data_IF_599425145299
#
_entry.id   IF_599425145299
#
_cell.length_a   1.000
_cell.length_b   1.000
_cell.length_c   1.000
_cell.angle_alpha   90.00
_cell.angle_beta   90.00
_cell.angle_gamma   90.00
#
_symmetry.space_group_name_H-M   'P 1'
#
loop_
_entity.id
_entity.type
_entity.pdbx_description
1 polymer ?
#
# COMPACT_ATOMS: atom_id res chain seq x y z
N UNK A 1 -28.86 -24.31 -71.28
CA UNK A 1 -27.46 -23.88 -70.32
C UNK A 1 -28.25 -22.78 -70.02
N UNK A 2 -28.13 -22.92 -68.46
CA UNK A 2 -28.35 -21.92 -67.43
C UNK A 2 -27.42 -21.42 -67.11
N UNK A 3 -26.99 -19.82 -67.00
CA UNK A 3 -25.98 -19.49 -66.47
C UNK A 3 -26.42 -18.83 -65.39
N UNK A 4 -25.81 -18.96 -64.18
CA UNK A 4 -26.33 -18.64 -62.65
C UNK A 4 -24.98 -17.86 -62.81
N UNK A 5 -25.68 -16.63 -62.51
CA UNK A 5 -24.48 -15.18 -62.34
C UNK A 5 -24.30 -15.31 -60.36
N UNK A 6 -23.53 -15.91 -59.54
CA UNK A 6 -23.09 -15.54 -58.40
C UNK A 6 -22.79 -14.45 -57.96
N UNK A 7 -23.14 -13.75 -57.37
CA UNK A 7 -22.76 -11.98 -56.65
C UNK A 7 -21.84 -12.58 -55.40
N UNK A 8 -20.72 -12.20 -55.43
CA UNK A 8 -19.60 -12.27 -54.08
C UNK A 8 -19.74 -11.28 -53.31
N UNK A 9 -20.63 -11.00 -51.97
CA UNK A 9 -20.55 -10.03 -51.30
C UNK A 9 -19.06 -10.07 -50.19
N UNK A 10 -18.28 -9.10 -50.99
CA UNK A 10 -17.60 -8.95 -50.12
C UNK A 10 -17.72 -7.97 -48.61
N UNK A 11 -17.24 -8.76 -47.42
CA UNK A 11 -17.63 -8.57 -45.88
C UNK A 11 -16.57 -7.53 -45.56
N UNK A 12 -15.97 -6.64 -46.04
CA UNK A 12 -15.43 -5.67 -45.23
C UNK A 12 -15.29 -5.34 -43.77
N UNK A 13 -14.66 -6.53 -42.78
CA UNK A 13 -15.31 -6.04 -41.07
C UNK A 13 -14.04 -5.07 -40.86
N UNK A 14 -14.59 -4.14 -40.39
CA UNK A 14 -13.71 -3.30 -39.75
C UNK A 14 -13.01 -4.11 -38.21
N UNK A 15 -12.00 -4.11 -38.38
CA UNK A 15 -11.73 -4.43 -37.10
C UNK A 15 -11.34 -3.45 -36.55
N UNK A 16 -12.17 -2.89 -35.37
CA UNK A 16 -12.52 -2.01 -34.18
C UNK A 16 -10.90 -2.53 -33.48
N UNK A 17 -9.75 -2.18 -33.60
CA UNK A 17 -9.10 -2.63 -32.78
C UNK A 17 -9.51 -2.25 -31.38
N UNK A 18 -10.23 -2.87 -30.19
CA UNK A 18 -10.49 -2.85 -28.95
C UNK A 18 -8.50 -2.16 -28.67
N UNK A 19 -9.04 -1.17 -28.16
CA UNK A 19 -7.40 -0.92 -27.37
C UNK A 19 -7.38 -1.32 -26.09
N UNK A 20 -6.80 -2.40 -26.00
CA UNK A 20 -6.67 -2.97 -24.90
C UNK A 20 -6.28 -2.45 -23.40
N UNK A 21 -6.84 -2.27 -22.65
CA UNK A 21 -6.01 -1.87 -21.30
C UNK A 21 -4.65 -2.07 -21.21
N UNK A 22 -3.57 -1.45 -20.76
CA UNK A 22 -2.34 -2.06 -20.46
C UNK A 22 -1.94 -0.54 -18.61
N UNK A 23 -1.98 -2.14 -17.91
CA UNK A 23 -1.43 -2.07 -16.35
C UNK A 23 0.01 -1.98 -16.34
N UNK A 24 0.55 -0.43 -15.91
CA UNK A 24 2.04 -0.30 -15.93
C UNK A 24 2.55 -0.83 -14.69
N UNK A 25 1.90 -0.61 -13.90
CA UNK A 25 2.48 -0.87 -12.44
C UNK A 25 1.27 -1.03 -11.64
N UNK A 26 1.54 -1.63 -9.94
CA UNK A 26 0.74 -1.57 -9.21
C UNK A 26 1.70 -1.32 -8.00
N UNK A 27 0.52 -1.25 -6.65
CA UNK A 27 0.99 -1.16 -4.97
C UNK A 27 -0.02 -2.29 -4.74
N UNK A 28 0.67 -3.40 -3.99
CA UNK A 28 0.03 -3.74 -3.13
C UNK A 28 0.05 -3.76 -1.63
N UNK A 29 -0.81 -3.31 -0.80
CA UNK A 29 -0.74 -3.61 0.60
C UNK A 29 -1.19 -4.90 1.22
N UNK A 30 -0.30 -5.50 2.06
CA UNK A 30 -1.19 -6.85 2.65
C UNK A 30 -1.18 -6.42 3.83
N UNK A 31 -2.66 -7.15 4.70
CA UNK A 31 -2.15 -7.36 5.97
C UNK A 31 -1.28 -8.25 6.36
N UNK A 32 -1.09 -9.01 7.59
CA UNK A 32 -0.46 -10.20 8.00
C UNK A 32 -1.65 -11.09 7.77
N UNK A 33 -1.23 -12.67 7.31
CA UNK A 33 -2.10 -13.70 7.71
C UNK A 33 -2.24 -14.30 9.05
N UNK A 34 -3.01 -15.61 9.42
CA UNK A 34 -3.00 -16.55 10.54
C UNK A 34 -2.15 -16.36 11.71
N UNK A 35 -2.22 -16.01 12.82
CA UNK A 35 -1.32 -15.79 13.70
C UNK A 35 -1.56 -15.78 15.30
N UNK A 36 -1.12 -16.62 16.16
CA UNK A 36 -1.02 -16.44 17.12
C UNK A 36 -1.54 -15.29 18.05
N UNK A 37 -2.71 -15.21 19.45
CA UNK A 37 -3.45 -14.14 19.91
C UNK A 37 -2.20 -12.89 20.21
N UNK A 38 -2.73 -11.93 20.08
CA UNK A 38 -2.06 -10.40 20.54
C UNK A 38 -1.98 -10.36 21.74
N UNK A 39 -3.05 -11.12 22.68
CA UNK A 39 -3.47 -10.95 24.19
C UNK A 39 -1.74 -11.20 24.93
N UNK A 40 -0.95 -11.87 24.82
CA UNK A 40 0.26 -11.94 25.21
C UNK A 40 1.34 -11.23 24.63
N UNK A 41 1.12 -10.35 23.35
CA UNK A 41 1.90 -9.54 22.81
C UNK A 41 3.58 -9.68 22.57
N UNK A 42 3.55 -11.16 22.32
CA UNK A 42 4.60 -12.08 21.22
C UNK A 42 3.54 -12.75 19.91
N UNK A 43 2.92 -12.49 19.62
CA UNK A 43 1.84 -12.97 18.23
C UNK A 43 3.06 -13.42 17.42
N UNK A 44 2.71 -14.70 16.86
CA UNK A 44 3.74 -14.85 15.34
C UNK A 44 2.68 -15.66 14.61
N UNK A 45 3.16 -15.40 12.81
CA UNK A 45 2.41 -15.99 12.10
C UNK A 45 2.44 -17.39 12.19
N UNK A 46 1.66 -18.06 11.95
CA UNK A 46 1.18 -19.32 11.82
C UNK A 46 1.38 -19.79 10.78
N UNK A 47 1.62 -21.34 10.61
CA UNK A 47 1.87 -21.99 8.99
C UNK A 47 0.33 -21.81 8.30
N UNK A 48 -0.76 -21.49 9.32
CA UNK A 48 -2.03 -21.00 8.21
C UNK A 48 -2.01 -20.06 8.00
N UNK A 49 -1.16 -18.95 8.56
CA UNK A 49 -0.74 -17.74 8.39
C UNK A 49 0.05 -17.50 6.82
N UNK A 50 1.12 -18.48 6.78
CA UNK A 50 1.93 -17.99 6.09
C UNK A 50 1.42 -18.87 4.92
N UNK A 51 0.81 -19.83 4.41
CA UNK A 51 -0.47 -20.11 3.66
C UNK A 51 -1.43 -19.51 2.78
N UNK A 52 -1.27 -18.87 3.67
CA UNK A 52 -2.82 -17.42 3.11
C UNK A 52 -2.10 -16.56 2.46
N UNK A 53 -0.69 -16.34 2.92
CA UNK A 53 0.24 -15.15 2.67
C UNK A 53 0.58 -15.17 1.31
N UNK A 54 1.31 -16.61 1.47
CA UNK A 54 1.84 -17.11 -0.03
C UNK A 54 0.39 -17.57 -1.20
N UNK A 55 -0.30 -18.21 -0.74
CA UNK A 55 -1.97 -18.25 -1.49
C UNK A 55 -1.83 -16.50 -2.36
N UNK A 56 -2.26 -15.71 -1.59
CA UNK A 56 -2.31 -14.44 -1.98
C UNK A 56 -1.02 -14.06 -2.77
N UNK A 57 0.06 -14.16 -2.33
CA UNK A 57 0.92 -13.75 -3.35
C UNK A 57 0.93 -14.53 -4.86
N UNK A 58 0.45 -16.12 -5.09
CA UNK A 58 0.71 -16.73 -5.99
C UNK A 58 -0.85 -15.77 -6.73
N UNK A 59 -1.85 -15.70 -6.24
CA UNK A 59 -2.53 -14.58 -6.69
C UNK A 59 -2.00 -13.43 -7.93
N UNK A 60 -1.58 -12.66 -6.85
CA UNK A 60 -1.04 -11.91 -7.89
C UNK A 60 0.28 -11.75 -8.86
N UNK A 61 0.56 -13.03 -8.63
CA UNK A 61 1.94 -13.70 -9.63
C UNK A 61 0.77 -13.96 -10.85
N UNK A 62 -0.39 -14.71 -10.52
CA UNK A 62 -1.38 -15.27 -11.61
C UNK A 62 -2.00 -14.17 -12.36
N UNK A 63 -2.26 -13.00 -11.75
CA UNK A 63 -2.61 -11.57 -12.02
C UNK A 63 -1.60 -10.54 -12.92
N UNK A 64 -0.66 -10.60 -12.14
CA UNK A 64 0.05 -9.62 -12.58
C UNK A 64 1.29 -9.75 -13.84
N UNK A 65 1.90 -10.90 -13.44
CA UNK A 65 2.83 -11.78 -14.05
C UNK A 65 3.06 -12.70 -15.25
N UNK A 66 1.94 -13.61 -14.74
CA UNK A 66 1.50 -14.34 -16.13
C UNK A 66 1.13 -13.39 -17.18
N UNK A 67 1.67 -14.39 -18.46
CA UNK A 67 1.47 -13.63 -19.84
C UNK A 67 -0.42 -14.71 -20.62
N UNK A 68 -0.89 -15.31 -19.53
CA UNK A 68 -2.47 -15.57 -19.77
C UNK A 68 -3.12 -14.64 -19.30
N UNK A 69 -2.70 -13.64 -18.25
CA UNK A 69 -3.68 -12.59 -17.47
C UNK A 69 -3.59 -11.24 -18.60
N UNK A 70 -4.62 -10.53 -18.77
CA UNK A 70 -5.18 -9.35 -19.62
C UNK A 70 -4.90 -8.27 -18.54
N UNK A 71 -4.38 -8.68 -17.21
CA UNK A 71 -4.61 -7.60 -16.55
C UNK A 71 -2.11 -7.81 -16.40
N UNK A 72 -1.82 -8.29 -16.89
CA UNK A 72 -0.69 -8.77 -16.74
C UNK A 72 0.53 -7.26 -16.80
N UNK A 73 1.07 -6.90 -15.67
CA UNK A 73 2.10 -5.72 -16.51
C UNK A 73 3.00 -5.90 -17.18
N UNK A 74 2.66 -4.64 -17.46
CA UNK A 74 3.59 -4.47 -18.96
C UNK A 74 5.47 -4.23 -18.49
N UNK A 75 5.87 -5.40 -19.85
CA UNK A 75 7.40 -5.81 -19.68
C UNK A 75 7.83 -5.79 -17.91
N UNK A 76 7.02 -6.73 -17.34
CA UNK A 76 7.22 -7.38 -16.25
C UNK A 76 7.89 -8.85 -16.16
N UNK A 77 9.09 -8.74 -15.59
CA UNK A 77 9.66 -10.52 -15.31
C UNK A 77 8.74 -11.44 -14.26
N UNK A 78 8.19 -12.20 -15.66
CA UNK A 78 7.17 -13.26 -15.27
C UNK A 78 8.44 -14.15 -14.47
N UNK A 79 9.18 -14.44 -14.23
CA UNK A 79 9.84 -15.75 -14.06
C UNK A 79 10.60 -15.68 -13.08
N UNK A 80 12.24 -15.04 -13.59
CA UNK A 80 13.03 -14.50 -12.61
C UNK A 80 13.03 -12.93 -11.98
N UNK A 81 13.13 -12.70 -10.95
CA UNK A 81 12.87 -11.72 -10.06
C UNK A 81 14.16 -10.92 -10.52
N UNK A 82 13.32 -9.21 -10.73
CA UNK A 82 14.01 -8.42 -11.41
C UNK A 82 13.76 -7.27 -10.29
N UNK A 83 15.21 -7.41 -9.59
CA UNK A 83 15.38 -5.95 -8.40
C UNK A 83 15.02 -4.89 -8.92
N UNK A 84 15.26 -4.16 -10.02
CA UNK A 84 14.72 -3.16 -10.62
C UNK A 84 13.30 -2.77 -11.05
N UNK A 85 12.52 -3.90 -10.79
CA UNK A 85 11.18 -3.80 -11.27
C UNK A 85 9.77 -4.11 -10.04
N UNK A 86 11.16 -5.15 -9.03
CA UNK A 86 10.36 -5.23 -7.50
C UNK A 86 10.22 -4.41 -6.53
N UNK A 87 9.91 -3.98 -5.70
CA UNK A 87 9.90 -3.23 -4.23
C UNK A 87 9.02 -3.90 -3.24
N UNK A 88 9.68 -4.32 -2.28
CA UNK A 88 9.04 -4.99 -1.52
C UNK A 88 9.42 -4.52 0.14
N UNK A 89 8.62 -3.88 1.42
CA UNK A 89 8.86 -3.16 2.37
C UNK A 89 8.22 -3.75 3.67
N UNK A 90 8.52 -3.97 5.08
CA UNK A 90 7.68 -4.38 5.92
C UNK A 90 8.19 -3.41 7.50
N UNK A 91 7.11 -2.96 8.06
CA UNK A 91 8.20 -2.74 9.19
C UNK A 91 8.68 -3.60 9.90
N UNK A 92 9.98 -3.57 10.36
CA UNK A 92 11.07 -4.61 10.96
C UNK A 92 9.71 -5.24 12.85
N UNK A 93 9.07 -6.19 12.41
CA UNK A 93 8.07 -6.80 13.26
C UNK A 93 8.09 -8.30 12.93
N UNK A 94 8.61 -9.26 12.98
CA UNK A 94 9.21 -10.82 13.49
C UNK A 94 7.45 -10.82 12.06
N UNK A 95 6.41 -10.72 12.57
CA UNK A 95 4.97 -10.94 12.32
C UNK A 95 5.00 -10.83 10.87
N UNK A 96 5.45 -9.47 10.34
CA UNK A 96 5.33 -8.68 9.08
C UNK A 96 6.20 -8.79 8.06
N UNK A 97 7.32 -8.62 8.39
CA UNK A 97 8.92 -9.43 7.67
C UNK A 97 8.22 -10.59 7.40
N UNK A 98 7.95 -11.71 8.03
CA UNK A 98 6.82 -13.20 7.70
C UNK A 98 6.17 -13.07 6.90
N UNK A 99 5.07 -12.64 6.77
CA UNK A 99 3.90 -12.32 5.86
C UNK A 99 4.32 -11.69 4.66
N UNK A 100 5.34 -10.91 4.62
CA UNK A 100 5.70 -10.00 3.37
C UNK A 100 6.59 -11.32 2.19
N UNK A 101 7.99 -11.72 3.72
CA UNK A 101 8.16 -13.26 3.02
C UNK A 101 7.39 -14.35 2.10
N UNK A 102 6.29 -14.87 3.53
CA UNK A 102 5.46 -15.80 2.24
C UNK A 102 5.00 -15.89 1.47
N UNK A 103 4.38 -14.34 1.43
CA UNK A 103 3.73 -13.28 0.21
C UNK A 103 4.96 -13.80 -1.00
N UNK A 104 5.74 -12.76 -0.98
CA UNK A 104 7.15 -12.98 -1.93
C UNK A 104 7.21 -14.17 -2.49
N UNK A 105 7.01 -15.71 -1.13
CA UNK A 105 7.21 -16.86 -2.35
C UNK A 105 6.05 -17.43 -2.98
N UNK A 106 5.26 -16.55 -2.82
CA UNK A 106 4.42 -17.34 -3.87
C UNK A 106 4.13 -16.34 -4.65
N UNK A 107 5.06 -15.27 -4.77
CA UNK A 107 4.81 -14.05 -6.15
C UNK A 107 5.89 -14.64 -7.02
N UNK A 108 7.12 -14.86 -6.73
CA UNK A 108 8.28 -15.39 -7.24
C UNK A 108 8.95 -16.67 -6.89
N UNK A 109 7.81 -18.04 -6.87
CA UNK A 109 8.38 -19.22 -6.55
C UNK A 109 9.31 -19.42 -6.94
N UNK A 110 9.82 -20.39 -6.18
CA UNK A 110 11.45 -21.47 -7.36
C UNK A 110 10.93 -22.11 -8.66
N UNK A 111 12.78 -21.72 -8.98
CA UNK A 111 12.75 -21.71 -10.59
C UNK A 111 13.64 -22.99 -11.10
N UNK A 112 13.17 -23.75 -11.85
CA UNK A 112 13.87 -24.80 -12.14
C UNK A 112 15.24 -24.56 -12.68
N UNK A 113 16.11 -25.16 -12.33
CA UNK A 113 17.69 -25.14 -13.00
C UNK A 113 17.92 -25.20 -14.61
N UNK A 114 17.05 -25.57 -15.34
CA UNK A 114 16.85 -25.08 -16.48
C UNK A 114 16.55 -24.18 -17.50
N UNK A 115 16.08 -22.94 -16.27
CA UNK A 115 15.97 -21.23 -15.98
C UNK A 115 16.98 -21.42 -15.89
N UNK A 116 17.47 -21.56 -14.38
CA UNK A 116 18.11 -20.14 -13.70
C UNK A 116 19.62 -21.11 -13.04
N UNK A 117 19.98 -21.84 -13.83
CA UNK A 117 21.32 -22.65 -13.04
C UNK A 117 22.82 -21.96 -13.26
N UNK A 118 23.83 -21.51 -12.86
CA UNK A 118 25.15 -20.92 -12.71
C UNK A 118 25.90 -22.64 -13.14
N UNK A 119 26.66 -21.84 -14.19
CA UNK A 119 27.35 -22.39 -14.54
C UNK A 119 29.12 -22.25 -14.12
N UNK A 120 29.69 -23.07 -13.40
CA UNK A 120 31.13 -23.24 -12.94
C UNK A 120 31.68 -23.09 -13.85
N UNK A 121 33.11 -22.84 -13.55
CA UNK A 121 34.18 -22.77 -14.68
C UNK A 121 34.89 -24.35 -14.84
N UNK A 122 34.36 -24.80 -13.76
CA UNK A 122 34.74 -26.83 -13.93
C UNK A 122 33.70 -27.64 -14.85
N UNK A 123 32.76 -26.85 -15.47
CA UNK A 123 31.35 -27.38 -16.09
C UNK A 123 30.55 -27.98 -15.16
N UNK A 124 30.23 -27.72 -14.12
CA UNK A 124 29.00 -28.24 -13.35
C UNK A 124 28.59 -26.83 -13.41
N UNK A 125 27.18 -27.63 -12.98
CA UNK A 125 25.96 -26.50 -12.82
C UNK A 125 25.67 -26.34 -11.16
N UNK A 126 25.02 -25.31 -11.22
CA UNK A 126 24.42 -25.32 -9.18
C UNK A 126 23.50 -24.78 -9.53
N UNK A 127 22.82 -24.61 -8.65
CA UNK A 127 21.28 -24.36 -8.86
C UNK A 127 20.96 -23.64 -6.87
N UNK A 128 20.26 -22.69 -7.46
CA UNK A 128 19.83 -22.20 -5.75
C UNK A 128 19.41 -23.33 -4.67
N UNK A 129 19.72 -22.95 -3.23
CA UNK A 129 18.77 -24.34 -2.23
C UNK A 129 17.09 -23.98 -2.26
N UNK A 130 16.99 -24.84 -1.72
CA UNK A 130 15.49 -25.04 -1.80
C UNK A 130 14.51 -25.42 -3.03
N UNK A 131 15.08 -26.05 -3.86
CA UNK A 131 14.45 -26.13 -5.64
C UNK A 131 14.87 -25.51 -6.28
N UNK A 132 15.16 -24.25 -6.52
CA UNK A 132 15.68 -23.55 -7.24
C UNK A 132 15.13 -21.48 -6.53
N UNK A 133 15.08 -21.60 -5.49
CA UNK A 133 14.19 -20.85 -4.48
C UNK A 133 15.13 -19.23 -5.02
N UNK A 134 14.13 -18.32 -5.01
CA UNK A 134 14.76 -17.21 -5.72
C UNK A 134 14.29 -16.13 -4.74
N UNK A 135 15.78 -15.63 -4.12
CA UNK A 135 16.06 -14.18 -2.81
C UNK A 135 15.14 -13.17 -3.19
N UNK A 136 13.95 -12.73 -3.48
CA UNK A 136 13.67 -11.51 -3.33
C UNK A 136 14.29 -10.71 -2.19
N UNK A 137 14.30 -8.99 -2.70
CA UNK A 137 15.02 -8.76 -1.56
C UNK A 137 13.50 -7.74 -0.77
N UNK A 138 13.38 -8.24 0.25
CA UNK A 138 12.67 -7.28 1.45
C UNK A 138 13.63 -6.36 2.28
N UNK A 139 12.88 -5.33 2.42
CA UNK A 139 13.80 -3.91 3.25
C UNK A 139 12.87 -4.28 4.47
N UNK A 140 13.52 -4.79 5.59
CA UNK A 140 12.79 -3.57 7.17
C UNK A 140 13.36 -2.66 7.19
N UNK A 141 11.64 -2.43 8.02
CA UNK A 141 11.94 -0.76 8.41
C UNK A 141 12.18 -0.84 9.71
N UNK A 142 13.25 -0.34 10.27
CA UNK A 142 13.41 -0.01 12.11
C UNK A 142 12.26 0.83 12.15
N UNK A 143 11.92 0.71 13.42
CA UNK A 143 10.74 1.62 14.38
C UNK A 143 11.41 3.02 14.55
N UNK A 144 12.87 2.83 14.82
CA UNK A 144 13.45 4.43 14.71
C UNK A 144 14.03 5.82 13.85
N UNK A 145 13.45 4.73 12.57
CA UNK A 145 14.11 5.25 11.05
C UNK A 145 12.89 6.57 10.89
N UNK A 146 13.05 7.56 10.31
CA UNK A 146 11.32 8.18 10.01
C UNK A 146 10.77 8.05 8.86
N UNK A 147 11.19 6.64 8.07
CA UNK A 147 10.47 5.90 7.21
C UNK A 147 9.53 4.92 7.95
N UNK A 148 9.73 4.74 9.03
CA UNK A 148 8.73 4.07 9.66
C UNK A 148 7.05 4.48 10.26
N UNK A 149 7.08 5.41 9.47
CA UNK A 149 5.74 6.74 9.21
C UNK A 149 4.62 6.09 8.17
N UNK A 150 5.28 5.54 7.40
CA UNK A 150 4.92 5.66 6.04
C UNK A 150 3.75 3.90 6.17
N UNK A 151 4.13 2.90 7.14
CA UNK A 151 3.86 1.75 7.28
C UNK A 151 3.09 1.76 8.41
N UNK A 152 3.65 2.67 9.83
CA UNK A 152 3.24 2.59 11.27
C UNK A 152 2.88 4.15 12.10
N UNK A 153 2.13 5.08 10.75
CA UNK A 153 2.21 6.71 11.58
C UNK A 153 1.10 6.52 12.59
N UNK A 154 0.38 6.19 12.82
CA UNK A 154 -0.33 5.97 14.06
C UNK A 154 0.82 5.64 15.18
N UNK A 155 1.74 4.82 15.21
CA UNK A 155 2.47 4.11 16.44
C UNK A 155 3.51 5.22 16.52
N UNK A 156 4.15 5.15 17.72
CA UNK A 156 4.87 6.33 18.67
C UNK A 156 4.41 7.67 18.43
N UNK A 157 2.88 8.19 18.33
CA UNK A 157 2.36 9.22 18.46
C UNK A 157 1.46 9.53 19.66
N UNK A 158 1.54 10.62 20.54
CA UNK A 158 0.80 10.96 21.10
C UNK A 158 -0.42 11.84 20.80
N UNK A 159 -0.29 12.50 19.42
CA UNK A 159 -1.69 12.93 19.30
C UNK A 159 -2.79 11.95 18.84
N UNK A 160 -2.31 10.92 17.62
CA UNK A 160 -3.00 9.64 17.79
C UNK A 160 -3.43 9.36 18.55
N UNK A 161 -2.84 8.47 19.52
CA UNK A 161 -2.65 7.87 20.95
C UNK A 161 -4.05 8.22 21.57
N UNK A 162 -4.08 9.96 22.00
CA UNK A 162 -4.98 10.84 22.96
C UNK A 162 -6.16 10.61 21.96
N UNK A 163 -6.56 10.94 20.65
CA UNK A 163 -7.28 11.09 19.73
C UNK A 163 -7.99 8.92 19.96
N UNK A 164 -7.64 7.92 19.41
CA UNK A 164 -7.67 6.85 19.57
C UNK A 164 -8.48 6.20 20.86
N UNK A 165 -7.84 7.09 22.04
CA UNK A 165 -8.15 6.88 23.15
C UNK A 165 -9.87 7.60 23.50
N UNK A 166 -9.87 8.83 23.07
CA UNK A 166 -11.26 9.70 23.24
C UNK A 166 -12.26 8.79 22.49
N UNK A 167 -12.32 7.87 22.17
CA UNK A 167 -13.47 6.80 21.21
C UNK A 167 -14.20 6.32 22.48
N UNK A 168 -13.42 5.81 23.69
CA UNK A 168 -14.12 5.45 24.97
C UNK A 168 -15.12 6.35 25.55
N UNK A 169 -14.50 7.89 25.53
CA UNK A 169 -15.62 8.70 25.94
C UNK A 169 -16.86 9.20 24.96
N UNK A 170 -16.98 8.59 24.03
CA UNK A 170 -18.04 8.78 23.17
C UNK A 170 -19.25 8.46 23.19
N UNK A 171 -20.62 8.54 22.76
CA UNK A 171 -22.09 8.09 23.22
C UNK A 171 -22.11 6.87 22.49
N UNK A 172 -21.71 6.54 21.27
CA UNK A 172 -21.64 5.61 20.41
C UNK A 172 -20.84 4.17 21.50
N UNK A 173 -19.30 4.14 21.94
CA UNK A 173 -18.58 3.37 23.01
C UNK A 173 -19.91 3.39 24.41
N UNK A 174 -20.12 4.40 24.88
CA UNK A 174 -21.04 3.91 26.03
C UNK A 174 -22.49 3.29 26.23
N UNK A 175 -22.77 3.65 24.75
CA UNK A 175 -24.24 3.16 24.74
C UNK A 175 -23.96 1.28 23.93
N UNK A 176 -22.53 0.89 23.16
CA UNK A 176 -22.52 -0.16 22.83
C UNK A 176 -22.06 -0.70 24.34
N UNK A 177 -21.17 -0.80 25.02
CA UNK A 177 -20.51 -1.60 26.37
C UNK A 177 -21.55 -1.55 27.08
N UNK A 178 -22.71 -0.40 27.69
CA UNK A 178 -23.78 -0.72 28.09
C UNK A 178 -24.84 -1.89 27.87
N UNK A 179 -24.99 -1.67 26.51
CA UNK A 179 -26.48 -2.84 25.59
C UNK A 179 -25.62 -3.90 25.57
N UNK A 180 -24.50 -4.14 25.35
CA UNK A 180 -23.70 -5.40 25.24
C UNK A 180 -23.12 -6.60 26.05
N UNK A 181 -22.89 -5.75 27.75
CA UNK A 181 -22.55 -6.18 28.98
C UNK A 181 -22.93 -7.63 29.31
N UNK A 182 -24.50 -8.02 29.06
CA UNK A 182 -24.49 -9.25 29.67
C UNK A 182 -24.00 -9.93 28.66
N UNK A 183 -24.23 -9.81 26.86
CA UNK A 183 -23.42 -10.55 25.90
C UNK A 183 -22.23 -10.41 25.96
N UNK A 184 -21.07 -9.73 26.54
CA UNK A 184 -19.69 -10.25 27.37
C UNK A 184 -19.73 -11.17 28.15
N UNK A 185 -20.58 -11.11 29.37
CA UNK A 185 -20.77 -11.68 30.62
C UNK A 185 -20.76 -13.38 30.24
N UNK A 186 -21.96 -13.96 29.22
CA UNK A 186 -22.45 -14.74 28.78
C UNK A 186 -20.66 -15.76 28.35
N UNK A 187 -19.49 -15.35 28.12
CA UNK A 187 -18.64 -15.59 27.41
C UNK A 187 -17.88 -16.31 28.30
N UNK A 188 -17.78 -15.80 29.93
CA UNK A 188 -16.83 -16.38 30.19
C UNK A 188 -16.20 -17.95 30.51
N UNK A 189 -17.57 -18.53 30.41
CA UNK A 189 -17.24 -20.21 30.01
C UNK A 189 -16.38 -20.66 29.09
N UNK A 190 -16.18 -19.93 28.20
CA UNK A 190 -15.32 -19.65 27.11
C UNK A 190 -13.89 -19.02 27.00
N UNK A 191 -13.60 -18.79 28.36
CA UNK A 191 -12.77 -17.47 28.42
C UNK A 191 -11.64 -18.31 29.79
N UNK A 192 -12.15 -19.12 30.90
CA UNK A 192 -12.35 -19.50 32.17
C UNK A 192 -10.51 -19.81 32.42
N UNK A 193 -10.03 -20.51 31.12
CA UNK A 193 -9.33 -20.99 31.16
C UNK A 193 -7.75 -20.16 30.66
N UNK A 194 -8.21 -19.12 30.39
CA UNK A 194 -7.26 -17.95 30.29
C UNK A 194 -6.79 -17.75 31.35
N UNK A 195 -5.51 -17.66 32.01
CA UNK A 195 -5.31 -17.49 33.64
C UNK A 195 -5.31 -15.79 34.01
N UNK A 196 -5.37 -15.00 32.82
CA UNK A 196 -5.28 -13.57 33.20
C UNK A 196 -6.61 -12.57 33.11
N UNK A 197 -7.45 -13.23 32.68
CA UNK A 197 -8.78 -13.08 32.48
C UNK A 197 -9.79 -13.31 33.22
N UNK A 198 -10.05 -11.93 33.92
CA UNK A 198 -11.49 -12.56 34.77
C UNK A 198 -12.84 -12.04 34.38
N UNK A 199 -14.16 -12.34 34.84
CA UNK A 199 -15.28 -11.48 34.48
C UNK A 199 -15.26 -9.89 34.86
N UNK A 200 -14.43 -9.24 35.53
CA UNK A 200 -14.73 -7.94 35.04
C UNK A 200 -13.95 -6.99 33.62
N UNK A 201 -13.28 -8.36 33.17
CA UNK A 201 -13.08 -7.97 31.46
C UNK A 201 -13.67 -7.75 30.87
N UNK A 202 -14.49 -8.90 31.39
CA UNK A 202 -15.77 -9.35 29.91
C UNK A 202 -16.73 -8.48 29.45
N UNK A 203 -16.28 -7.24 28.73
CA UNK A 203 -17.00 -6.13 28.76
C UNK A 203 -16.50 -5.71 27.19
N UNK A 204 -17.36 -4.78 26.41
CA UNK A 204 -16.98 -3.94 24.82
C UNK A 204 -15.80 -3.28 25.47
N UNK A 205 -14.85 -2.78 26.71
CA UNK A 205 -13.88 -2.06 26.27
C UNK A 205 -12.83 -3.04 25.80
N UNK A 206 -13.21 -4.56 25.86
CA UNK A 206 -11.58 -5.19 25.84
C UNK A 206 -12.50 -5.69 24.42
N UNK A 207 -13.07 -5.68 23.73
CA UNK A 207 -14.01 -6.26 22.39
C UNK A 207 -12.89 -6.93 21.20
N UNK A 208 -12.15 -6.28 20.97
CA UNK A 208 -10.87 -6.64 20.15
C UNK A 208 -10.17 -7.74 21.22
N UNK A 209 -9.93 -7.80 22.37
CA UNK A 209 -9.00 -8.62 22.75
C UNK A 209 -9.70 -10.13 22.97
N UNK A 210 -11.14 -9.86 23.69
CA UNK A 210 -11.64 -11.09 23.45
C UNK A 210 -12.40 -11.67 22.27
N UNK A 211 -12.55 -11.17 21.29
CA UNK A 211 -12.61 -11.43 19.78
C UNK A 211 -11.44 -12.55 19.52
N UNK A 212 -10.20 -11.55 19.73
CA UNK A 212 -9.11 -12.74 19.07
C UNK A 212 -8.28 -13.78 19.82
N UNK A 213 -8.99 -13.34 21.38
CA UNK A 213 -8.70 -15.02 22.33
C UNK A 213 -9.68 -15.86 21.60
N UNK A 214 -10.68 -15.40 21.30
CA UNK A 214 -11.57 -16.59 21.08
C UNK A 214 -11.41 -17.00 19.56
N UNK A 215 -11.32 -16.37 18.76
CA UNK A 215 -11.16 -16.59 17.10
C UNK A 215 -10.38 -17.43 17.02
N UNK A 216 -8.59 -17.09 17.57
CA UNK A 216 -7.47 -17.76 17.73
C UNK A 216 -7.65 -18.95 18.59
N UNK A 217 -8.42 -19.08 19.71
CA UNK A 217 -8.45 -20.59 20.29
C UNK A 217 -9.47 -21.40 19.31
N UNK A 218 -10.52 -20.77 18.48
CA UNK A 218 -11.35 -21.55 18.05
C UNK A 218 -10.90 -22.34 16.61
N UNK A 219 -9.30 -21.88 16.24
CA UNK A 219 -8.98 -22.33 15.14
C UNK A 219 -7.50 -23.06 15.68
N UNK A 220 -7.13 -22.78 16.81
CA UNK A 220 -5.88 -23.54 17.07
C UNK A 220 -5.66 -24.52 18.16
N UNK A 221 -7.17 -24.67 18.98
CA UNK A 221 -7.14 -25.39 20.30
C UNK A 221 -7.94 -25.68 20.21
N UNK A 222 -7.94 -27.67 19.96
CA UNK A 222 -9.29 -28.18 19.89
C UNK A 222 -9.39 -28.46 21.09
N UNK A 223 -9.38 -28.26 22.48
CA UNK A 223 -9.42 -28.48 23.68
C UNK A 223 -9.75 -27.19 24.43
N UNK A 224 -9.98 -26.08 23.48
CA UNK A 224 -10.42 -25.06 24.17
C UNK A 224 -12.40 -24.91 23.98
N UNK A 225 -13.02 -24.47 24.91
CA UNK A 225 -13.93 -24.62 25.21
C UNK A 225 -14.68 -23.67 24.02
N UNK A 226 -13.99 -22.19 23.39
CA UNK A 226 -13.96 -21.56 22.11
C UNK A 226 -14.55 -22.48 21.05
N UNK A 227 -14.38 -24.02 20.79
CA UNK A 227 -14.98 -24.67 20.26
C UNK A 227 -15.87 -24.50 19.73
N UNK A 228 -16.74 -24.68 20.64
CA UNK A 228 -17.89 -24.88 21.16
C UNK A 228 -19.20 -23.69 20.82
N UNK A 229 -18.16 -22.14 20.71
CA UNK A 229 -18.58 -21.13 19.88
C UNK A 229 -19.76 -21.60 18.73
N UNK A 230 -20.90 -20.84 19.35
CA UNK A 230 -22.16 -20.79 17.74
C UNK A 230 -21.43 -19.98 17.06
N UNK A 231 -21.88 -19.94 15.23
CA UNK A 231 -21.59 -19.27 14.57
C UNK A 231 -21.74 -17.66 14.52
N UNK A 232 -23.48 -17.48 15.56
CA UNK A 232 -23.87 -16.43 15.60
C UNK A 232 -23.22 -15.45 16.81
N UNK A 233 -22.81 -16.18 17.66
CA UNK A 233 -21.73 -15.53 18.62
C UNK A 233 -20.83 -15.17 18.26
N UNK A 234 -19.70 -16.27 17.96
CA UNK A 234 -18.52 -15.73 16.98
C UNK A 234 -18.87 -14.52 16.15
N UNK A 235 -19.90 -14.72 14.94
CA UNK A 235 -20.02 -13.61 14.63
C UNK A 235 -20.77 -11.97 15.36
N UNK A 236 -21.62 -12.05 16.10
CA UNK A 236 -21.78 -11.10 17.07
C UNK A 236 -20.57 -10.28 17.90
N UNK A 237 -19.27 -11.21 18.02
CA UNK A 237 -18.52 -11.03 18.40
C UNK A 237 -17.19 -9.97 17.73
N UNK A 238 -17.29 -10.96 16.80
CA UNK A 238 -16.52 -10.36 16.03
C UNK A 238 -17.12 -8.94 15.16
N UNK A 239 -18.27 -8.74 15.09
CA UNK A 239 -18.88 -7.34 14.66
C UNK A 239 -19.09 -6.21 15.78
N UNK A 240 -18.63 -6.47 17.28
CA UNK A 240 -18.27 -5.67 18.29
C UNK A 240 -16.91 -5.19 18.27
N UNK A 241 -16.04 -6.06 17.85
CA UNK A 241 -14.28 -6.13 17.41
C UNK A 241 -14.18 -5.13 16.48
N UNK A 242 -15.24 -5.72 15.77
CA UNK A 242 -15.07 -4.28 13.68
C UNK A 242 -15.34 -2.92 14.69
N UNK A 243 -16.04 -2.54 15.18
CA UNK A 243 -16.67 -1.17 15.73
C UNK A 243 -15.97 -0.69 16.63
N UNK A 244 -15.50 -1.67 17.35
CA UNK A 244 -14.38 -0.97 18.40
C UNK A 244 -13.29 -0.66 17.76
N UNK A 245 -12.45 -1.26 16.70
CA UNK A 245 -11.51 -0.83 16.61
C UNK A 245 -11.63 0.37 14.60
N UNK A 246 -12.71 0.06 14.17
CA UNK A 246 -13.08 0.71 13.34
C UNK A 246 -13.16 2.60 14.31
N UNK A 247 -14.09 2.74 15.45
CA UNK A 247 -14.03 3.53 16.44
C UNK A 247 -12.75 4.47 16.86
N UNK A 248 -11.81 3.42 17.09
CA UNK A 248 -10.70 3.62 17.23
C UNK A 248 -9.71 4.44 16.21
N UNK A 249 -9.88 3.70 15.00
CA UNK A 249 -8.88 4.44 14.06
C UNK A 249 -9.20 5.22 12.91
N UNK A 250 -11.03 5.54 12.93
CA UNK A 250 -11.68 6.63 12.31
C UNK A 250 -12.07 7.51 13.21
N UNK A 251 -12.34 8.98 13.25
CA UNK A 251 -13.38 9.09 13.51
C UNK A 251 -13.72 10.13 12.41
N UNK A 252 -15.75 9.84 12.03
CA UNK A 252 -16.18 10.14 10.79
C UNK A 252 -16.72 11.49 11.36
N UNK A 253 -16.59 12.56 12.17
CA UNK A 253 -16.66 13.68 11.81
C UNK A 253 -15.36 14.29 12.47
N UNK A 254 -13.93 13.69 12.11
CA UNK A 254 -13.04 14.41 12.01
C UNK A 254 -11.95 13.79 10.69
N UNK A 255 -12.28 13.16 9.42
CA UNK A 255 -11.87 12.50 8.57
C UNK A 255 -10.53 12.60 7.97
N UNK A 256 -9.90 13.41 8.72
CA UNK A 256 -8.49 14.08 8.75
C UNK A 256 -8.04 14.51 9.50
N UNK A 257 -8.78 14.16 11.00
CA UNK A 257 -7.93 14.08 12.51
C UNK A 257 -6.59 13.15 12.96
N UNK A 258 -6.67 13.37 14.08
CA UNK A 258 -5.28 12.36 14.49
C UNK A 258 -5.76 10.63 14.61
N UNK A 259 -6.72 10.20 14.37
CA UNK A 259 -7.00 8.88 14.39
C UNK A 259 -6.66 8.24 13.07
N UNK A 260 -6.50 9.43 12.12
CA UNK A 260 -6.38 8.92 10.16
C UNK A 260 -4.91 9.25 10.27
N UNK A 261 -3.62 9.63 11.64
CA UNK A 261 -2.46 9.55 11.04
C UNK A 261 -2.22 8.36 10.36
N UNK A 262 -2.28 7.04 10.58
CA UNK A 262 -1.62 5.82 9.74
C UNK A 262 -2.52 6.05 7.98
N UNK A 263 -3.44 6.64 7.60
CA UNK A 263 -3.79 6.69 6.60
C UNK A 263 -2.96 7.65 5.84
N UNK A 264 -2.97 8.73 6.95
CA UNK A 264 -2.00 10.26 5.30
C UNK A 264 -1.12 9.83 5.76
N UNK A 265 -0.27 9.16 6.10
CA UNK A 265 1.10 8.96 5.69
C UNK A 265 1.13 7.35 4.88
N UNK A 266 0.46 6.73 5.03
CA UNK A 266 -0.01 5.32 3.94
C UNK A 266 -0.23 5.97 2.92
N UNK A 267 -0.91 7.12 2.72
CA UNK A 267 -1.63 7.66 1.36
C UNK A 267 -0.61 8.44 1.08
N UNK A 268 0.38 8.80 1.35
CA UNK A 268 1.49 9.92 0.92
C UNK A 268 2.42 8.42 0.13
N UNK A 269 3.01 7.89 1.33
CA UNK A 269 3.76 6.46 0.40
C UNK A 269 3.31 5.85 -0.43
N UNK A 270 1.73 5.26 -1.10
CA UNK A 270 1.18 5.11 -1.93
C UNK A 270 1.29 6.11 -3.53
N UNK A 271 1.70 7.00 -3.19
CA UNK A 271 1.96 7.86 -4.08
C UNK A 271 3.59 8.29 -4.31
N UNK A 272 4.32 7.89 -3.72
CA UNK A 272 5.97 7.86 -3.11
C UNK A 272 5.89 6.93 -4.29
N UNK A 273 5.61 5.71 -3.86
CA UNK A 273 6.18 4.18 -4.68
C UNK A 273 5.46 4.14 -6.09
N UNK A 274 3.96 4.95 -5.95
CA UNK A 274 3.90 5.21 -7.88
C UNK A 274 4.59 5.85 -8.60
N UNK A 275 4.48 6.90 -7.57
CA UNK A 275 5.23 8.11 -8.44
C UNK A 275 6.69 7.50 -8.79
N UNK A 276 7.63 6.72 -8.36
CA UNK A 276 8.92 6.18 -8.99
C UNK A 276 8.85 5.67 -10.61
N UNK A 277 7.64 4.63 -10.08
CA UNK A 277 7.17 3.66 -11.60
C UNK A 277 7.00 5.10 -12.74
N UNK A 278 6.13 6.08 -12.32
CA UNK A 278 5.67 6.80 -13.38
C UNK A 278 7.01 8.20 -13.81
N UNK A 279 7.87 8.43 -12.62
CA UNK A 279 9.20 8.91 -13.11
C UNK A 279 9.93 8.10 -13.79
N UNK A 280 9.92 6.65 -13.79
CA UNK A 280 10.94 5.75 -14.46
C UNK A 280 10.10 5.65 -15.94
N UNK A 281 9.05 6.23 -16.18
CA UNK A 281 7.47 5.91 -17.52
C UNK A 281 7.81 4.58 -17.90
N UNK A 282 7.28 3.46 -16.29
CA UNK A 282 7.25 2.33 -16.47
C UNK A 282 7.85 0.75 -16.31
N UNK A 283 9.35 2.14 -16.19
CA UNK A 283 10.46 1.22 -16.43
C UNK A 283 11.28 0.20 -15.61
N UNK A 284 10.95 1.05 -14.08
CA UNK A 284 11.35 0.93 -12.69
C UNK A 284 10.20 0.58 -11.77
N UNK A 285 10.34 -0.55 -10.61
CA UNK A 285 9.79 -0.77 -9.49
C UNK A 285 8.41 -0.47 -10.19
N UNK A 286 8.11 -1.41 -11.13
CA UNK A 286 6.59 -1.45 -11.51
C UNK A 286 5.39 -2.34 -10.55
N UNK A 287 6.17 -3.06 -9.82
CA UNK A 287 5.45 -3.53 -8.48
C UNK A 287 5.50 -2.77 -7.37
N UNK A 288 5.02 -3.08 -6.18
CA UNK A 288 5.48 -2.70 -4.67
C UNK A 288 4.81 -3.42 -3.97
N UNK A 289 5.36 -3.83 -2.92
CA UNK A 289 4.73 -5.19 -1.96
C UNK A 289 4.91 -4.61 -0.78
N UNK A 290 4.20 -3.97 0.16
CA UNK A 290 3.91 -3.30 1.14
C UNK A 290 3.19 -4.30 2.00
N UNK A 291 3.78 -4.25 3.60
CA UNK A 291 3.30 -5.12 4.24
C UNK A 291 2.80 -4.51 5.93
N UNK A 292 1.62 -4.77 6.54
CA UNK A 292 1.85 -4.00 7.65
C UNK A 292 0.39 -4.42 8.17
N UNK A 293 -0.66 -3.85 9.13
CA UNK A 293 -1.58 -4.81 10.05
C UNK A 293 -3.25 -3.74 10.04
N UNK A 294 -3.90 -4.16 10.25
CA UNK A 294 -5.56 -3.98 10.03
C UNK A 294 -5.59 -2.57 10.27
N UNK A 295 -5.25 -1.76 11.16
CA UNK A 295 -5.33 -0.28 11.74
C UNK A 295 -4.69 0.45 10.71
N UNK A 296 -4.08 0.35 9.41
CA UNK A 296 -3.57 1.10 8.41
C UNK A 296 -4.81 0.98 7.37
N UNK A 297 -5.39 -0.46 7.36
CA UNK A 297 -6.88 -0.60 6.41
C UNK A 297 -7.92 0.60 7.05
N UNK A 298 -8.37 0.15 8.55
CA UNK A 298 -9.20 0.77 8.98
C UNK A 298 -9.09 2.29 8.32
N UNK A 299 -8.23 2.68 9.01
CA UNK A 299 -8.05 4.42 8.86
C UNK A 299 -8.06 4.74 7.63
N UNK A 300 -7.60 4.00 6.59
CA UNK A 300 -7.72 4.34 5.19
C UNK A 300 -9.26 4.50 4.77
N UNK A 301 -9.66 3.19 4.71
CA UNK A 301 -11.22 2.81 4.91
C UNK A 301 -11.68 4.06 5.12
N UNK A 302 -11.50 4.91 6.26
CA UNK A 302 -12.64 5.84 6.33
C UNK A 302 -11.99 6.97 5.73
N UNK A 303 -10.92 7.59 5.98
CA UNK A 303 -9.94 8.78 5.14
C UNK A 303 -10.32 8.62 3.73
N UNK A 304 -10.13 7.89 2.86
CA UNK A 304 -10.84 7.45 1.50
C UNK A 304 -12.14 7.32 1.16
N UNK A 305 -13.28 7.08 2.71
CA UNK A 305 -14.82 7.62 2.24
C UNK A 305 -15.20 6.09 1.75
N UNK A 306 -14.46 5.04 1.81
CA UNK A 306 -14.73 3.39 0.81
C UNK A 306 -15.58 3.40 2.27
N UNK A 307 -15.94 3.72 3.45
CA UNK A 307 -17.20 3.14 4.19
C UNK A 307 -18.59 3.77 3.49
N UNK A 308 -18.59 4.75 3.03
CA UNK A 308 -19.69 4.94 1.97
C UNK A 308 -19.85 3.76 0.94
N UNK A 309 -19.19 3.52 0.28
CA UNK A 309 -19.35 2.85 -0.88
C UNK A 309 -19.84 0.92 -0.60
N UNK A 310 -19.12 0.60 0.16
CA UNK A 310 -19.80 -1.07 0.52
C UNK A 310 -19.87 -1.16 1.95
N UNK A 311 -20.76 -1.81 2.38
CA UNK A 311 -20.57 -2.47 4.18
C UNK A 311 -19.22 -3.22 4.41
N UNK A 312 -18.60 -3.53 3.64
CA UNK A 312 -16.98 -4.72 4.00
C UNK A 312 -16.56 -3.96 4.48
N UNK A 313 -16.18 -2.36 4.32
CA UNK A 313 -14.94 -1.36 4.81
C UNK A 313 -15.43 -1.33 6.22
N UNK A 314 -16.28 -1.44 6.62
CA UNK A 314 -16.75 -1.38 8.41
C UNK A 314 -16.25 -2.49 9.32
N UNK A 315 -15.61 -3.45 8.67
CA UNK A 315 -15.00 -5.01 9.35
C UNK A 315 -14.19 -4.98 9.36
N UNK A 316 -12.86 -5.66 10.19
CA UNK A 316 -11.57 -5.82 10.62
C UNK A 316 -11.76 -6.24 9.16
N UNK A 317 -10.17 -5.83 8.09
CA UNK A 317 -10.12 -7.35 6.98
C UNK A 317 -9.38 -8.53 7.52
N UNK A 318 -9.93 -9.07 6.45
CA UNK A 318 -10.00 -10.72 7.25
C UNK A 318 -8.31 -11.25 6.76
N UNK A 319 -7.45 -12.36 7.15
CA UNK A 319 -6.11 -12.33 7.27
C UNK A 319 -5.66 -12.95 5.99
N UNK A 320 -4.62 -12.29 5.73
CA UNK A 320 -4.30 -11.87 4.11
C UNK A 320 -4.66 -11.03 3.17
N UNK A 321 -5.57 -10.28 3.40
CA UNK A 321 -6.69 -9.27 3.26
C UNK A 321 -5.75 -8.21 2.51
N UNK A 322 -6.00 -7.62 0.91
CA UNK A 322 -4.88 -6.78 0.32
C UNK A 322 -5.69 -5.60 -0.34
N UNK A 323 -5.17 -4.95 0.01
CA UNK A 323 -5.61 -3.08 -0.83
C UNK A 323 -4.50 -2.82 -1.79
N UNK A 324 -4.84 -2.81 -3.07
CA UNK A 324 -3.98 -2.36 -4.48
C UNK A 324 -4.51 -0.96 -4.98
N UNK A 325 -3.33 -0.38 -5.75
CA UNK A 325 -3.49 0.71 -6.26
C UNK A 325 -2.65 0.49 -7.54
N UNK A 326 -3.57 0.64 -8.68
CA UNK A 326 -2.91 0.02 -10.41
C UNK A 326 -2.97 1.18 -10.80
N UNK A 327 -1.61 1.58 -11.88
CA UNK A 327 -1.71 2.51 -12.71
C UNK A 327 -1.64 1.91 -14.19
N UNK A 328 -2.52 2.48 -15.15
CA UNK A 328 -2.98 1.85 -16.10
C UNK A 328 -3.41 2.96 -17.40
N UNK A 329 -3.22 2.48 -18.43
CA UNK A 329 -4.23 3.41 -19.36
C UNK A 329 -4.62 2.25 -20.48
N UNK A 330 -5.31 3.05 -21.45
CA UNK A 330 -5.33 2.52 -22.85
C UNK A 330 -4.59 2.24 -24.18
N UNK A 331 -3.69 2.39 -23.46
CA UNK A 331 -2.71 2.29 -24.57
C UNK A 331 -1.64 1.79 -23.62
N UNK A 332 -0.85 1.08 -24.77
CA UNK A 332 0.94 0.52 -24.07
C UNK A 332 2.10 1.22 -24.48
N UNK A 333 1.65 2.30 -24.94
CA UNK A 333 2.92 3.74 -24.52
C UNK A 333 2.35 4.34 -23.50
N UNK A 334 3.66 4.25 -22.74
CA UNK A 334 3.66 5.27 -21.03
C UNK A 334 3.24 6.57 -21.46
N UNK A 335 2.66 6.94 -21.41
CA UNK A 335 2.43 8.67 -21.29
C UNK A 335 1.44 9.24 -20.12
N UNK A 336 1.94 9.94 -18.97
CA UNK A 336 1.71 10.59 -17.93
C UNK A 336 0.30 11.14 -17.99
N UNK A 337 -0.05 11.94 -18.96
CA UNK A 337 -1.38 12.71 -19.30
C UNK A 337 -2.40 11.57 -19.54
N UNK A 338 -1.90 9.95 -19.87
CA UNK A 338 -3.25 9.35 -20.42
C UNK A 338 -3.17 8.29 -19.01
N UNK A 339 -2.50 8.18 -18.06
CA UNK A 339 -2.15 7.47 -16.84
C UNK A 339 -3.90 7.42 -16.26
N UNK A 340 -4.30 6.59 -15.73
CA UNK A 340 -5.15 6.42 -14.67
C UNK A 340 -4.77 5.88 -13.53
N UNK A 341 -5.53 5.53 -12.30
CA UNK A 341 -5.21 4.69 -10.99
C UNK A 341 -6.90 4.17 -10.89
N UNK A 342 -6.57 3.17 -10.38
CA UNK A 342 -8.24 2.67 -9.91
C UNK A 342 -7.55 1.99 -8.11
N UNK A 343 -8.32 1.66 -7.45
CA UNK A 343 -8.14 0.89 -5.95
C UNK A 343 -9.27 -0.17 -6.22
N UNK A 344 -8.34 -1.71 -5.64
CA UNK A 344 -8.86 -2.46 -5.47
C UNK A 344 -8.98 -3.02 -3.86
N UNK A 345 -9.81 -3.97 -3.72
CA UNK A 345 -9.89 -4.99 -2.25
C UNK A 345 -10.31 -5.80 -2.66
N UNK A 346 -9.42 -7.00 -1.82
CA UNK A 346 -9.69 -8.48 -1.89
C UNK A 346 -9.55 -8.77 -0.28
N UNK A 347 -10.22 -9.24 0.24
CA UNK A 347 -10.78 -9.19 1.50
C UNK A 347 -10.64 -10.67 1.99
N UNK A 348 -9.17 -11.18 2.07
CA UNK A 348 -8.63 -12.22 2.79
C UNK A 348 -8.15 -13.31 1.47
N UNK A 349 -8.42 -14.95 1.63
CA UNK A 349 -7.90 -15.78 0.75
C UNK A 349 -8.63 -16.54 0.28
N UNK A 350 -9.86 -17.06 0.84
CA UNK A 350 -10.97 -17.81 0.70
C UNK A 350 -11.20 -17.69 -0.99
N UNK A 351 -11.40 -18.83 -1.20
CA UNK A 351 -12.06 -19.24 -3.09
C UNK A 351 -12.86 -18.59 -3.64
N UNK A 352 -14.20 -17.68 -2.94
CA UNK A 352 -15.02 -16.80 -3.03
C UNK A 352 -14.76 -15.30 -3.31
N UNK A 353 -13.35 -15.24 -2.65
CA UNK A 353 -12.82 -13.69 -2.02
C UNK A 353 -12.51 -13.16 -3.65
N UNK A 354 -12.83 -12.17 -4.23
CA UNK A 354 -12.48 -11.11 -5.42
C UNK A 354 -11.61 -10.21 -4.95
N UNK A 355 -10.74 -9.96 -6.20
CA UNK A 355 -10.04 -8.29 -6.00
C UNK A 355 -10.87 -7.81 -6.70
N UNK A 356 -11.97 -6.72 -6.08
CA UNK A 356 -13.11 -5.98 -6.67
C UNK A 356 -12.71 -4.53 -6.74
N UNK A 357 -13.01 -3.53 -7.34
CA UNK A 357 -12.78 -2.36 -7.74
C UNK A 357 -13.85 -1.42 -7.05
N UNK A 358 -13.43 -0.03 -6.73
CA UNK A 358 -14.27 0.86 -5.58
C UNK A 358 -13.51 2.01 -5.72
N UNK A 359 -14.39 2.77 -5.64
CA UNK A 359 -14.61 4.60 -5.79
C UNK A 359 -14.04 5.20 -4.66
N UNK A 360 -12.88 6.01 -5.09
CA UNK A 360 -12.36 6.54 -3.87
C UNK A 360 -12.57 7.97 -3.77
N UNK A 361 -12.55 8.36 -2.38
CA UNK A 361 -12.81 9.74 -2.08
C UNK A 361 -14.13 10.33 -1.75
N UNK A 362 -14.92 9.19 -2.32
CA UNK A 362 -16.49 9.39 -1.80
C UNK A 362 -16.74 9.95 -3.54
N UNK A 363 -16.12 9.76 -4.61
CA UNK A 363 -16.67 9.65 -5.73
C UNK A 363 -17.42 8.40 -6.61
N UNK A 364 -18.50 8.60 -7.21
CA UNK A 364 -18.72 7.28 -8.16
C UNK A 364 -17.91 6.86 -9.27
N UNK A 365 -16.64 7.62 -9.74
CA UNK A 365 -15.90 6.76 -10.46
C UNK A 365 -15.25 5.98 -10.13
N UNK A 366 -14.41 5.00 -10.71
CA UNK A 366 -13.92 3.88 -9.98
C UNK A 366 -12.28 3.89 -10.20
N UNK A 367 -12.19 5.09 -11.53
CA UNK A 367 -11.22 5.32 -12.19
C UNK A 367 -11.02 6.91 -12.09
N UNK A 368 -9.75 7.07 -12.00
CA UNK A 368 -9.57 8.88 -11.65
C UNK A 368 -7.84 9.03 -12.21
N UNK A 369 -7.57 9.99 -12.99
CA UNK A 369 -6.40 9.72 -13.69
C UNK A 369 -5.40 10.61 -12.73
N UNK A 370 -4.03 9.83 -12.77
CA UNK A 370 -3.06 9.97 -11.95
C UNK A 370 -2.92 11.46 -11.56
N UNK A 371 -2.79 11.95 -12.32
CA UNK A 371 -3.24 13.78 -11.24
C UNK A 371 -3.96 14.09 -10.49
N UNK A 372 -5.02 13.66 -11.13
CA UNK A 372 -6.12 14.09 -10.29
C UNK A 372 -6.40 13.09 -8.37
N UNK A 373 -5.68 11.76 -9.36
CA UNK A 373 -5.00 10.85 -7.50
C UNK A 373 -4.25 11.81 -6.51
N UNK A 374 -3.16 11.69 -7.33
CA UNK A 374 -2.32 12.86 -6.14
C UNK A 374 -3.09 14.34 -6.13
N UNK A 375 -3.64 15.01 -6.43
CA UNK A 375 -4.12 16.15 -5.97
C UNK A 375 -5.34 15.36 -4.60
N UNK A 376 -6.12 14.86 -4.86
CA UNK A 376 -6.58 14.39 -3.97
C UNK A 376 -5.79 13.76 -2.67
N UNK A 377 -5.22 12.56 -2.92
CA UNK A 377 -4.46 12.55 -1.84
C UNK A 377 -3.81 13.50 -0.61
N UNK A 378 -3.54 14.78 -2.02
CA UNK A 378 -2.75 15.73 -1.01
C UNK A 378 -3.58 17.00 -0.54
N UNK A 379 -4.62 17.32 -1.14
CA UNK A 379 -5.91 18.02 -0.45
C UNK A 379 -6.92 17.35 0.84
N UNK A 380 -6.53 15.90 0.91
CA UNK A 380 -6.79 15.06 2.29
C UNK A 380 -5.82 15.06 3.07
N UNK A 381 -4.95 16.13 2.78
CA UNK A 381 -3.73 16.08 4.45
C UNK A 381 -2.86 15.02 4.54
N UNK A 382 -2.93 14.51 3.08
CA UNK A 382 -1.33 13.40 3.08
C UNK A 382 -0.03 13.70 3.58
N UNK A 383 0.67 13.36 4.96
CA UNK A 383 1.94 14.06 5.37
C UNK A 383 2.81 13.12 4.39
N UNK A 384 3.58 14.21 3.65
CA UNK A 384 4.44 13.67 2.59
C UNK A 384 5.93 13.79 3.21
N UNK A 385 5.88 14.15 4.63
CA UNK A 385 7.68 14.42 4.90
C UNK A 385 7.52 13.90 6.26
N UNK A 386 8.85 13.29 7.16
CA UNK A 386 8.63 12.88 8.47
C UNK A 386 8.41 14.23 9.63
N UNK A 387 9.30 15.61 9.31
CA UNK A 387 8.58 16.74 9.55
C UNK A 387 7.17 17.07 9.44
N UNK A 388 6.48 16.89 9.39
CA UNK A 388 5.33 17.61 9.46
C UNK A 388 4.24 16.22 10.17
N UNK A 389 5.07 15.07 9.95
CA UNK A 389 4.38 13.91 11.31
C UNK A 389 5.07 14.43 12.41
N UNK A 390 6.14 14.45 12.54
CA UNK A 390 6.81 14.74 13.72
C UNK A 390 6.17 16.06 14.29
N UNK A 391 5.30 17.40 13.77
CA UNK A 391 4.80 18.19 14.43
C UNK A 391 3.32 17.91 14.33
N UNK A 392 2.71 17.43 13.89
CA UNK A 392 1.50 17.39 13.60
C UNK A 392 0.91 16.45 15.01
N UNK A 393 1.89 14.88 15.23
CA UNK A 393 2.13 14.00 15.91
C UNK A 393 2.63 14.06 16.89
N UNK A 394 3.05 15.48 17.36
CA UNK A 394 3.76 15.70 18.56
C UNK A 394 4.80 14.56 19.32
N UNK A 395 5.32 13.97 18.50
CA UNK A 395 6.29 12.48 18.99
C UNK A 395 7.74 13.44 19.33
N UNK A 396 8.29 12.86 20.21
CA UNK A 396 9.34 12.86 21.08
C UNK A 396 10.47 11.47 20.55
N UNK A 397 10.12 11.31 19.27
CA UNK A 397 11.08 9.84 18.88
C UNK A 397 12.67 10.93 18.24
N UNK A 398 13.27 10.07 18.27
CA UNK A 398 15.05 10.44 18.26
C UNK A 398 15.08 11.17 16.76
N UNK A 399 14.30 10.53 15.52
CA UNK A 399 14.54 11.25 14.48
C UNK A 399 13.68 12.33 14.44
N UNK A 400 12.83 13.03 15.40
CA UNK A 400 11.91 13.68 15.11
C UNK A 400 12.52 15.18 15.94
N UNK A 401 13.15 14.74 16.75
CA UNK A 401 14.82 16.27 17.62
C UNK A 401 15.51 17.11 16.53
N UNK A 402 16.04 16.19 15.18
CA UNK A 402 16.32 17.07 14.19
C UNK A 402 15.41 18.36 14.01
N UNK A 403 14.35 18.15 13.43
CA UNK A 403 13.33 19.23 13.26
C UNK A 403 13.15 20.29 14.18
N UNK A 404 13.26 20.11 15.66
CA UNK A 404 13.37 20.56 16.63
C UNK A 404 14.38 21.96 16.56
N UNK A 405 15.82 21.00 16.33
CA UNK A 405 17.07 22.43 15.94
C UNK A 405 16.79 23.25 14.79
N UNK A 406 16.16 22.52 14.03
CA UNK A 406 16.07 23.39 13.06
C UNK A 406 14.91 24.54 13.20
N UNK A 407 13.64 24.48 13.75
CA UNK A 407 13.12 25.66 14.03
C UNK A 407 13.70 26.78 15.07
N UNK A 408 14.46 26.36 15.67
CA UNK A 408 14.79 27.06 16.62
C UNK A 408 17.02 27.95 16.04
N UNK A 409 17.00 27.57 14.95
CA UNK A 409 18.04 28.16 13.89
C UNK A 409 17.66 29.01 13.57
N UNK A 410 16.34 29.27 13.49
CA UNK A 410 15.81 30.41 12.19
C UNK A 410 15.86 31.68 13.25
N UNK A 411 16.66 32.07 14.17
CA UNK A 411 17.00 33.25 14.96
C UNK A 411 18.13 32.80 15.02
N UNK A 412 19.70 32.93 14.50
CA UNK A 412 20.62 33.73 14.52
C UNK A 412 21.59 33.14 13.47
N UNK A 413 22.35 34.53 13.20
CA UNK A 413 23.40 34.55 11.84
C UNK A 413 24.85 34.24 12.48
N UNK A 414 25.75 33.41 12.40
CA UNK A 414 27.29 33.29 12.19
C UNK A 414 28.17 31.73 12.07
N UNK A 415 28.67 31.46 11.59
CA UNK A 415 30.19 31.23 11.29
C UNK A 415 30.31 29.84 12.19
N UNK A 416 31.15 29.02 10.99
CA UNK A 416 32.03 27.66 12.40
C UNK A 416 32.11 26.31 11.89
N UNK A 417 33.06 25.89 10.74
CA UNK A 417 32.52 24.37 10.34
C UNK A 417 32.80 23.50 10.94
N UNK A 418 32.61 22.38 11.11
CA UNK A 418 32.76 21.16 11.23
C UNK A 418 32.29 19.77 10.05
N UNK A 419 32.81 18.66 9.54
CA UNK A 419 32.21 17.68 9.33
C UNK A 419 31.38 16.88 9.87
N UNK A 420 30.56 16.45 9.49
CA UNK A 420 29.77 15.01 10.14
C UNK A 420 28.94 14.49 9.58
N UNK A 421 29.60 13.49 9.18
CA UNK A 421 28.62 12.43 7.55
C UNK A 421 27.34 12.07 8.05
N UNK A 422 25.94 12.84 8.10
CA UNK A 422 25.05 12.78 8.57
C UNK A 422 24.43 12.02 7.49
N UNK A 423 24.19 10.64 7.12
CA UNK A 423 23.26 9.58 6.37
C UNK A 423 21.73 10.42 6.56
N UNK A 424 21.93 11.21 5.15
CA UNK A 424 20.55 11.64 5.16
C UNK A 424 19.99 10.47 3.90
N UNK A 425 18.71 10.06 5.31
CA UNK A 425 17.76 9.81 4.63
C UNK A 425 16.90 10.34 3.62
N UNK A 426 16.56 10.23 2.90
CA UNK A 426 15.93 10.66 1.32
C UNK A 426 14.70 11.26 1.79
N UNK A 427 14.45 12.82 2.01
CA UNK A 427 13.63 13.84 2.34
C UNK A 427 12.86 13.46 0.99
N UNK A 428 11.65 12.70 1.05
CA UNK A 428 10.61 13.07 -0.72
C UNK A 428 10.00 14.17 -0.55
N UNK A 429 10.54 14.81 -0.95
CA UNK A 429 9.94 16.19 -1.66
C UNK A 429 10.80 15.67 -3.41
N UNK A 430 10.01 15.55 -4.18
CA UNK A 430 8.76 16.84 -4.74
C UNK A 430 7.50 15.79 -5.46
N UNK A 431 6.72 16.16 -5.06
CA UNK A 431 4.85 15.99 -5.88
C UNK A 431 4.52 17.32 -5.51
N UNK A 432 5.05 17.70 -6.78
CA UNK A 432 4.33 19.43 -7.12
C UNK A 432 5.44 20.53 -7.71
N UNK A 433 6.79 20.17 -7.51
CA UNK A 433 7.62 20.58 -7.54
C UNK A 433 8.17 20.81 -9.67
N UNK A 434 7.72 19.72 -9.92
CA UNK A 434 8.26 19.01 -11.18
C UNK A 434 7.11 19.62 -12.60
N UNK A 435 6.04 19.94 -12.33
CA UNK A 435 5.10 19.93 -13.42
C UNK A 435 5.48 21.69 -13.24
N UNK A 436 5.80 22.18 -12.49
CA UNK A 436 5.76 23.99 -12.79
C UNK A 436 7.07 24.02 -13.09
N UNK A 437 7.99 23.70 -12.54
CA UNK A 437 9.54 23.71 -13.13
C UNK A 437 9.96 23.02 -14.21
N UNK A 438 9.55 22.01 -15.00
CA UNK A 438 9.99 21.77 -16.10
C UNK A 438 9.05 22.02 -17.16
N UNK A 439 8.00 23.12 -17.25
CA UNK A 439 7.37 23.93 -17.83
C UNK A 439 8.20 25.10 -17.72
N UNK A 440 8.43 25.76 -16.95
CA UNK A 440 9.64 27.01 -16.13
C UNK A 440 10.86 27.16 -17.54
N UNK A 441 11.34 25.80 -17.50
CA UNK A 441 12.46 25.25 -17.57
C UNK A 441 12.27 24.91 -19.08
N UNK A 442 11.89 24.01 -19.95
CA UNK A 442 11.20 24.29 -21.18
C UNK A 442 11.19 25.31 -21.89
N UNK A 443 10.37 26.48 -21.06
CA UNK A 443 9.86 27.79 -21.91
C UNK A 443 11.23 28.69 -21.56
N UNK A 444 12.11 28.48 -20.96
CA UNK A 444 13.45 29.16 -20.63
C UNK A 444 14.09 28.75 -21.74
N UNK A 445 14.09 27.33 -21.95
CA UNK A 445 15.16 26.40 -23.09
C UNK A 445 14.32 26.51 -24.57
N UNK A 446 13.28 27.62 -24.78
CA UNK A 446 12.63 27.32 -25.87
C UNK A 446 12.97 28.88 -26.49
N UNK A 447 12.78 29.75 -25.67
CA UNK A 447 13.28 31.76 -25.69
C UNK A 447 14.89 31.23 -25.55
N UNK A 448 15.66 30.40 -25.04
CA UNK A 448 17.33 30.91 -25.57
C UNK A 448 17.41 30.39 -26.64
N UNK A 449 16.60 29.23 -27.29
CA UNK A 449 16.83 28.52 -28.84
C UNK A 449 16.43 29.69 -29.99
N UNK A 450 15.33 30.60 -29.12
CA UNK A 450 14.81 31.38 -30.45
C UNK A 450 16.00 32.81 -30.55
N UNK A 451 16.67 32.99 -29.05
CA UNK A 451 17.58 33.81 -29.10
C UNK A 451 18.62 33.60 -29.73
N UNK A 452 18.82 32.36 -29.85
CA UNK A 452 20.28 31.71 -30.67
C UNK A 452 19.90 31.73 -32.11
N UNK A 453 18.54 31.43 -32.65
CA UNK A 453 18.38 31.80 -33.77
C UNK A 453 18.16 32.91 -34.12
N UNK A 454 18.09 33.84 -34.27
CA UNK A 454 17.82 35.31 -34.27
C UNK A 454 19.44 36.04 -34.28
N UNK A 455 20.04 35.40 -32.99
CA UNK A 455 21.68 35.80 -33.08
C UNK A 455 22.16 35.22 -34.54
N UNK A 456 22.10 34.05 -34.85
CA UNK A 456 22.53 33.29 -36.29
C UNK A 456 21.84 33.74 -37.76
N UNK A 457 20.67 34.40 -37.37
CA UNK A 457 20.46 34.84 -38.63
C UNK A 457 20.60 36.41 -38.86
N UNK A 458 21.21 37.34 -37.48
CA UNK A 458 22.08 38.34 -37.62
C UNK A 458 23.39 38.86 -38.20
N UNK A 459 23.97 37.51 -37.63
CA UNK A 459 25.80 37.02 -38.19
C UNK A 459 25.68 36.45 -39.38
N UNK A 460 24.73 35.75 -40.22
CA UNK A 460 24.41 35.19 -41.09
C UNK A 460 24.26 36.70 -42.32
N UNK A 461 23.20 37.12 -42.09
CA UNK A 461 23.04 38.76 -42.97
C UNK A 461 24.74 39.58 -43.13
N UNK A 462 25.04 39.66 -41.67
CA UNK A 462 26.40 40.35 -41.89
C UNK A 462 27.99 40.04 -42.76
N UNK A 463 27.49 38.54 -42.95
CA UNK A 463 28.45 37.66 -43.75
C UNK A 463 28.02 37.88 -45.63
N UNK A 464 26.37 37.81 -45.79
CA UNK A 464 26.74 37.96 -46.66
C UNK A 464 26.27 39.32 -47.63
N UNK A 465 26.34 40.14 -46.75
CA UNK A 465 26.44 42.04 -47.23
C UNK A 465 28.43 42.07 -47.02
N UNK A 466 28.70 41.31 -46.70
CA UNK A 466 30.58 41.56 -47.10
C UNK A 466 30.85 40.60 -47.95
N UNK A 467 30.39 40.03 -48.52
CA UNK A 467 30.81 39.09 -49.48
C UNK A 467 30.43 39.93 -51.16
N UNK A 468 29.68 40.89 -50.98
CA UNK A 468 29.20 41.60 -52.41
C UNK A 468 30.02 43.45 -52.44
N UNK A 469 30.73 43.20 -51.91
CA UNK A 469 31.93 44.53 -52.35
C UNK A 469 33.09 43.68 -53.41
#
# INVERSE_FOLDING_TARGET
MKHTTTIAAAITGLAASVSGETVHGALIFTRHGDRTTKHYGNQQLTPLGQTQCFSSGQFYRNLYLSPASSQRINGISEIVYSKSQLYASAPDQDILLNTATSFLQGLYPPVPASVHAESLANGSEVEAPLDGYQYVTLHGVDKFSPDTIWLKGDESCPAANTAQKSYQTSEEFKSLESSTKDFYQSLYPYLADVYDITEQDLSYKNAYDLYDLLNVASIHNSSSAATNLSSETLHQLKTLADKAELGTNFDFSKPQGERSMGAMTFAAAVVAHLSKMVESQGEKQKLTVLSGSYDTFLAFFGWAELLKTDKRFYGLPEYAATMTFEVFSDSEKFAEEDLKVRFLFRNGTDSDAKLEQFPLFGKTEQEMRWTQFVQEVQGRGAMTTAQDWCGRCQSSEGFCKVYEVEATKGEDKKDGGMEGEMIAGIVMIVVGGLALASAAVMFLFVARRKKEREKKMVKGKVWEDAASV
#
